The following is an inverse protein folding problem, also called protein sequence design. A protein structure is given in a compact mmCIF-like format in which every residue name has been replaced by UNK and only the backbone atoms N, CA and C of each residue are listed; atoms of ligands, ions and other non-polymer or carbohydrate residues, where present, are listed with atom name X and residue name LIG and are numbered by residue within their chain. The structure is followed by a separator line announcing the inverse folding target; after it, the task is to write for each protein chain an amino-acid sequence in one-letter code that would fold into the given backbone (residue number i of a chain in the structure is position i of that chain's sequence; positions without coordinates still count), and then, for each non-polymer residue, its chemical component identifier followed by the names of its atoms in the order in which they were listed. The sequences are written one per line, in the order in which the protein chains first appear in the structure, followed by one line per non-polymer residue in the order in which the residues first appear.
data_IF_760963676856
#
_entry.id   IF_760963676856
#
_cell.length_a   1.000
_cell.length_b   1.000
_cell.length_c   1.000
_cell.angle_alpha   90.00
_cell.angle_beta   90.00
_cell.angle_gamma   90.00
#
_symmetry.space_group_name_H-M   'P 1'
#
loop_
_entity.id
_entity.type
_entity.pdbx_description
1 polymer ?
#
# COMPACT_ATOMS: atom_id res chain seq x y z
N UNK A 1 3.45 16.42 16.71
CA UNK A 1 3.33 15.04 16.59
C UNK A 1 1.42 15.19 17.01
N UNK A 2 0.79 14.64 16.07
CA UNK A 2 -0.55 14.48 16.44
C UNK A 2 -1.13 13.04 16.57
N UNK A 3 -1.32 12.89 18.10
CA UNK A 3 -1.93 11.27 18.12
C UNK A 3 -3.62 11.35 17.83
N UNK A 4 -4.09 10.40 17.14
CA UNK A 4 -5.07 10.46 16.77
C UNK A 4 -5.88 8.92 17.35
N UNK A 5 -7.31 8.56 18.08
CA UNK A 5 -7.91 7.76 18.00
C UNK A 5 -8.55 7.03 17.24
N UNK A 6 -8.41 5.96 17.05
CA UNK A 6 -9.44 5.41 16.03
C UNK A 6 -9.66 4.13 16.56
N UNK A 7 -10.79 3.61 15.97
CA UNK A 7 -11.72 2.10 16.54
C UNK A 7 -11.58 1.81 15.42
N UNK A 8 -10.89 0.55 15.40
CA UNK A 8 -10.58 -1.09 14.46
C UNK A 8 -11.00 -2.06 14.02
N UNK A 9 -11.45 -2.92 13.40
CA UNK A 9 -11.78 -4.10 13.08
C UNK A 9 -13.28 -3.86 13.83
N UNK A 10 -14.37 -2.87 12.87
CA UNK A 10 -15.55 -2.29 12.90
C UNK A 10 -15.93 -3.71 11.92
N UNK A 11 -17.25 -4.74 12.34
CA UNK A 11 -17.33 -5.65 11.82
C UNK A 11 -18.63 -4.73 10.68
N UNK A 12 -18.72 -5.25 9.39
CA UNK A 12 -19.43 -4.46 8.76
C UNK A 12 -21.24 -5.04 8.59
N UNK A 13 -21.06 -5.77 9.35
CA UNK A 13 -22.51 -6.49 9.69
C UNK A 13 -23.40 -6.16 10.94
N UNK A 14 -24.27 -5.53 10.31
CA UNK A 14 -25.28 -5.36 12.01
C UNK A 14 -25.27 -6.54 13.16
N UNK A 15 -25.10 -7.91 12.27
CA UNK A 15 -25.73 -8.83 13.54
C UNK A 15 -24.59 -9.00 14.75
N UNK A 16 -23.16 -8.90 14.59
CA UNK A 16 -21.94 -9.02 15.59
C UNK A 16 -22.02 -7.66 16.59
N UNK A 17 -22.49 -6.28 15.45
CA UNK A 17 -21.85 -4.92 16.10
C UNK A 17 -22.48 -4.55 17.62
N UNK A 18 -23.74 -4.91 17.46
CA UNK A 18 -24.04 -4.71 19.04
C UNK A 18 -22.85 -5.27 20.43
N UNK A 19 -22.61 -5.86 19.78
CA UNK A 19 -21.75 -6.68 21.36
C UNK A 19 -20.07 -5.72 20.72
N UNK A 20 -19.49 -5.43 20.00
CA UNK A 20 -18.41 -4.56 20.36
C UNK A 20 -17.24 -5.71 20.27
N UNK A 21 -17.56 -6.99 19.65
CA UNK A 21 -16.32 -8.48 19.95
C UNK A 21 -15.11 -7.99 19.81
N UNK A 22 -15.39 -7.33 18.23
CA UNK A 22 -13.39 -7.10 17.96
C UNK A 22 -13.50 -5.50 17.27
N UNK A 23 -13.95 -4.87 18.00
CA UNK A 23 -13.60 -3.13 18.16
C UNK A 23 -12.65 -2.94 19.11
N UNK A 24 -11.36 -2.36 18.03
CA UNK A 24 -10.30 -2.12 19.86
C UNK A 24 -10.12 -0.64 19.23
N UNK A 25 -9.42 -0.03 20.13
CA UNK A 25 -9.18 1.47 20.22
C UNK A 25 -7.76 1.32 20.29
N UNK A 26 -7.05 2.23 18.80
CA UNK A 26 -5.79 2.19 19.10
C UNK A 26 -5.60 3.64 19.03
N UNK A 27 -4.23 3.87 19.58
CA UNK A 27 -3.50 5.33 19.24
C UNK A 27 -2.96 5.08 18.22
N UNK A 28 -2.81 6.12 17.15
CA UNK A 28 -1.97 6.38 16.18
C UNK A 28 -1.17 7.41 16.27
N UNK A 29 0.25 7.64 16.06
CA UNK A 29 1.02 8.29 16.35
C UNK A 29 1.10 8.30 14.70
N UNK A 30 0.71 9.77 14.79
CA UNK A 30 0.81 10.40 13.12
C UNK A 30 1.88 10.15 12.20
N UNK A 31 3.08 9.43 10.80
CA UNK A 31 3.87 9.29 10.69
C UNK A 31 3.91 11.14 10.13
N UNK A 32 5.56 11.65 10.55
CA UNK A 32 5.66 12.81 9.75
C UNK A 32 6.27 12.71 8.26
N UNK A 33 7.31 11.44 8.21
CA UNK A 33 7.99 11.09 7.14
C UNK A 33 7.51 9.86 6.04
N UNK A 34 8.46 9.92 5.07
CA UNK A 34 8.10 9.12 4.10
C UNK A 34 9.39 8.19 3.62
N UNK A 35 9.44 6.83 3.94
CA UNK A 35 9.99 6.05 3.76
C UNK A 35 10.69 5.79 2.01
N UNK A 36 11.85 5.99 1.76
CA UNK A 36 11.77 5.62 0.09
C UNK A 36 11.86 4.44 -0.34
N UNK A 37 10.45 4.16 -1.12
CA UNK A 37 10.86 2.73 -1.84
C UNK A 37 11.34 2.73 -3.01
N UNK A 38 11.74 1.71 -2.99
CA UNK A 38 12.95 1.51 -4.46
C UNK A 38 12.42 -0.11 -4.88
N UNK A 39 12.27 0.30 -6.77
CA UNK A 39 12.48 -0.77 -7.10
C UNK A 39 13.30 -1.64 -7.14
N UNK A 40 14.27 -2.49 -6.91
CA UNK A 40 15.13 -3.37 -7.24
C UNK A 40 14.81 -3.77 -8.25
N UNK A 41 13.83 -4.55 -8.99
CA UNK A 41 13.62 -4.96 -10.29
C UNK A 41 12.18 -4.41 -10.48
N UNK A 42 12.03 -4.09 -12.16
CA UNK A 42 10.91 -3.98 -12.87
C UNK A 42 10.74 -4.97 -14.08
N UNK A 43 9.78 -5.43 -13.84
CA UNK A 43 9.47 -6.32 -14.77
C UNK A 43 9.37 -5.82 -16.26
N UNK A 44 9.53 -6.64 -17.32
CA UNK A 44 9.05 -5.99 -18.69
C UNK A 44 8.33 -5.28 -18.25
N UNK A 45 7.56 -4.08 -19.30
CA UNK A 45 5.96 -3.54 -19.56
C UNK A 45 5.59 -2.84 -18.23
N UNK A 46 6.41 -3.01 -16.91
CA UNK A 46 6.37 -2.40 -15.82
C UNK A 46 6.84 -1.58 -15.47
N UNK A 47 5.80 0.19 -15.31
CA UNK A 47 6.76 1.13 -15.38
C UNK A 47 6.73 1.63 -13.33
N UNK A 48 7.28 2.68 -12.97
CA UNK A 48 7.20 3.23 -12.10
C UNK A 48 7.38 4.65 -11.99
N UNK A 49 6.47 5.33 -11.39
CA UNK A 49 6.30 6.95 -10.76
C UNK A 49 6.31 7.21 -9.39
N UNK A 50 7.20 8.11 -9.11
CA UNK A 50 6.86 8.40 -7.73
C UNK A 50 6.44 9.71 -7.85
N UNK A 51 5.65 10.13 -6.38
CA UNK A 51 5.15 11.10 -6.39
C UNK A 51 4.10 11.50 -7.11
N UNK A 52 2.93 10.99 -7.20
CA UNK A 52 1.71 10.73 -8.11
C UNK A 52 1.27 12.09 -7.28
N UNK A 53 -0.18 12.39 -7.84
CA UNK A 53 -1.07 13.97 -7.12
C UNK A 53 -2.05 13.11 -5.99
N UNK A 54 -2.42 13.64 -5.17
CA UNK A 54 -3.20 13.32 -3.92
C UNK A 54 -4.15 12.83 -4.96
N UNK A 55 -4.95 13.40 -5.55
CA UNK A 55 -6.25 13.54 -6.34
C UNK A 55 -6.09 12.17 -7.74
N UNK A 56 -4.83 12.03 -7.93
CA UNK A 56 -5.06 10.62 -8.52
C UNK A 56 -5.33 9.25 -7.29
N UNK A 57 -4.49 9.50 -6.51
CA UNK A 57 -4.85 8.34 -5.60
C UNK A 57 -6.10 8.40 -5.20
N UNK A 58 -6.68 9.42 -4.69
CA UNK A 58 -8.21 9.65 -4.64
C UNK A 58 -9.74 9.27 -5.21
N UNK A 59 -8.38 8.95 -6.90
CA UNK A 59 -9.90 8.42 -7.95
C UNK A 59 -9.45 7.16 -7.89
N UNK A 60 -8.69 6.33 -7.12
CA UNK A 60 -8.82 4.97 -7.31
C UNK A 60 -9.78 4.30 -5.62
N UNK A 61 -10.83 3.75 -6.28
CA UNK A 61 -11.46 3.98 -4.81
C UNK A 61 -11.17 2.52 -3.94
N UNK A 62 -11.73 2.86 -2.44
CA UNK A 62 -11.30 1.98 -1.63
C UNK A 62 -12.23 1.43 -1.23
N UNK A 63 -12.29 -0.21 -1.20
CA UNK A 63 -13.21 -1.10 -0.88
C UNK A 63 -13.63 -0.82 0.45
N UNK A 64 -12.49 -1.42 1.65
CA UNK A 64 -12.08 -1.20 2.84
C UNK A 64 -11.05 -0.42 3.44
N UNK A 65 -11.80 0.15 4.99
CA UNK A 65 -10.79 1.60 5.55
C UNK A 65 -11.10 2.57 4.77
N UNK A 66 -12.04 2.79 4.88
CA UNK A 66 -12.63 4.73 4.31
C UNK A 66 -12.27 5.47 5.15
N UNK A 67 -12.42 5.25 6.83
CA UNK A 67 -11.59 5.78 7.76
C UNK A 67 -10.47 6.28 8.15
N UNK A 68 -9.85 5.10 7.25
CA UNK A 68 -8.17 4.99 7.48
C UNK A 68 -7.47 6.16 6.24
N UNK A 69 -8.30 5.79 5.35
CA UNK A 69 -8.13 6.98 4.27
C UNK A 69 -8.46 8.37 4.03
N UNK A 70 -9.84 8.98 5.01
CA UNK A 70 -9.73 10.13 5.07
C UNK A 70 -8.53 10.33 6.05
N UNK A 71 -8.26 9.69 7.29
CA UNK A 71 -7.46 10.08 8.06
C UNK A 71 -6.03 10.29 7.48
N UNK A 72 -5.44 9.62 6.72
CA UNK A 72 -4.23 9.16 5.92
C UNK A 72 -4.13 11.03 5.13
N UNK A 73 -5.85 11.26 4.25
CA UNK A 73 -5.67 12.72 3.18
C UNK A 73 -5.58 13.50 4.47
N UNK A 74 -5.91 13.69 5.70
CA UNK A 74 -5.82 14.63 6.81
C UNK A 74 -4.24 15.24 7.12
N UNK A 75 -4.24 14.12 7.07
CA UNK A 75 -2.38 14.12 7.75
C UNK A 75 -1.31 15.02 6.27
N UNK A 76 -1.65 14.59 5.22
CA UNK A 76 -1.10 15.08 3.78
C UNK A 76 0.44 14.65 3.56
N UNK A 77 1.21 13.86 4.57
CA UNK A 77 2.33 13.57 4.16
C UNK A 77 1.78 11.58 3.43
N UNK A 78 3.51 12.13 3.22
CA UNK A 78 4.29 11.04 2.72
C UNK A 78 3.93 10.71 0.89
N UNK A 79 4.96 10.22 0.71
CA UNK A 79 5.23 9.65 -0.88
C UNK A 79 4.17 8.76 -1.24
N UNK A 80 3.27 9.12 -2.76
CA UNK A 80 2.86 7.99 -3.41
C UNK A 80 3.50 7.70 -4.41
N UNK A 81 3.61 6.02 -4.59
CA UNK A 81 3.94 5.79 -5.81
C UNK A 81 3.24 5.33 -6.95
N UNK A 82 3.42 4.78 -7.75
CA UNK A 82 2.20 4.40 -8.96
C UNK A 82 3.42 2.89 -9.73
N UNK A 83 2.81 1.93 -9.87
CA UNK A 83 3.29 0.58 -10.37
C UNK A 83 2.11 0.54 -11.61
N UNK A 84 2.26 0.80 -12.44
CA UNK A 84 1.32 0.60 -13.87
C UNK A 84 2.17 -0.49 -15.07
N UNK A 85 1.32 -1.50 -14.94
CA UNK A 85 1.54 -3.02 -15.97
C UNK A 85 0.66 -2.36 -17.24
N UNK A 86 1.04 -2.76 -18.25
CA UNK A 86 0.85 -1.97 -19.47
C UNK A 86 0.40 -3.55 -20.39
N UNK A 87 -0.83 -3.36 -21.27
CA UNK A 87 -1.16 -4.39 -21.66
C UNK A 87 -0.30 -5.32 -22.75
N UNK A 88 0.98 -4.79 -23.24
CA UNK A 88 2.03 -5.41 -23.56
C UNK A 88 2.97 -6.62 -23.19
N UNK A 89 2.42 -6.42 -21.85
CA UNK A 89 3.28 -7.06 -20.87
C UNK A 89 3.13 -8.51 -20.63
N UNK A 90 1.95 -8.64 -21.36
CA UNK A 90 1.14 -9.64 -21.16
C UNK A 90 1.67 -11.16 -22.50
N UNK A 91 1.78 -10.45 -23.43
CA UNK A 91 2.35 -11.26 -24.48
C UNK A 91 3.59 -11.96 -24.66
N UNK A 92 4.71 -12.13 -23.95
CA UNK A 92 5.99 -12.29 -23.96
C UNK A 92 6.54 -13.45 -22.99
N UNK A 93 5.84 -13.64 -22.02
CA UNK A 93 6.07 -14.85 -21.13
C UNK A 93 5.48 -15.65 -20.16
N UNK A 94 4.96 -16.98 -20.57
CA UNK A 94 3.73 -18.01 -19.36
C UNK A 94 4.56 -17.67 -17.96
N UNK A 95 6.06 -17.17 -17.88
CA UNK A 95 6.61 -17.03 -16.54
C UNK A 95 6.51 -15.58 -15.91
N UNK A 96 5.56 -15.05 -15.47
CA UNK A 96 5.25 -14.10 -15.34
C UNK A 96 6.60 -13.31 -14.22
N UNK A 97 7.21 -12.21 -14.68
CA UNK A 97 8.36 -11.84 -13.74
C UNK A 97 7.57 -11.04 -13.07
N UNK A 98 8.69 -10.85 -11.37
CA UNK A 98 8.37 -10.26 -10.78
C UNK A 98 8.48 -9.28 -10.28
N UNK A 99 7.75 -8.05 -10.60
CA UNK A 99 9.00 -6.77 -9.82
C UNK A 99 8.72 -6.56 -8.08
N UNK A 100 10.20 -6.40 -7.75
CA UNK A 100 10.50 -6.41 -6.48
C UNK A 100 10.22 -4.96 -6.24
N UNK A 101 9.91 -4.43 -5.01
CA UNK A 101 10.35 -3.36 -4.12
C UNK A 101 10.76 -3.89 -2.75
N UNK A 102 11.69 -2.93 -2.67
CA UNK A 102 12.51 -2.78 -1.16
C UNK A 102 11.86 -1.06 -0.50
N UNK A 103 11.40 -1.65 0.85
CA UNK A 103 11.04 -0.71 1.89
C UNK A 103 12.05 -1.19 2.95
N UNK A 104 12.90 0.21 2.94
CA UNK A 104 14.24 -0.18 4.10
C UNK A 104 13.65 1.07 5.38
N UNK A 105 13.02 0.36 6.60
CA UNK A 105 12.68 1.13 7.69
C UNK A 105 13.78 1.46 8.78
N UNK A 106 14.20 2.57 8.85
CA UNK A 106 15.11 2.66 10.06
C UNK A 106 14.14 3.14 11.39
N UNK A 107 14.78 4.13 12.44
CA UNK A 107 14.28 4.37 12.95
C UNK A 107 13.00 5.50 12.62
N UNK A 108 12.27 6.09 13.14
CA UNK A 108 10.74 7.21 13.53
C UNK A 108 9.66 6.30 12.97
N UNK A 109 8.44 6.91 12.70
CA UNK A 109 7.34 6.81 11.72
C UNK A 109 7.04 7.27 10.29
N UNK A 110 6.56 6.56 10.13
CA UNK A 110 6.31 6.36 8.04
C UNK A 110 4.90 6.15 7.81
N UNK A 111 4.93 6.66 6.81
CA UNK A 111 3.71 6.83 5.89
C UNK A 111 4.33 6.58 4.30
N UNK A 112 3.47 5.63 3.74
CA UNK A 112 3.73 5.01 2.20
C UNK A 112 2.50 5.03 1.49
N UNK A 113 2.58 5.57 0.52
CA UNK A 113 1.04 4.69 -0.19
C UNK A 113 1.65 4.36 -1.48
N UNK A 114 0.91 3.50 -2.33
CA UNK A 114 1.43 2.61 -2.99
C UNK A 114 0.09 2.24 -3.99
N UNK A 115 0.02 2.56 -5.45
CA UNK A 115 -1.27 2.18 -6.12
C UNK A 115 -0.34 1.21 -7.07
N UNK A 116 -1.30 0.26 -7.15
CA UNK A 116 -0.98 -1.05 -8.55
C UNK A 116 -1.81 -0.66 -9.27
N UNK A 117 -1.35 -0.37 -10.70
CA UNK A 117 -2.46 -0.20 -12.27
C UNK A 117 -2.24 -1.27 -13.03
N UNK A 118 -3.03 -2.21 -13.03
CA UNK A 118 -3.07 -2.84 -14.38
C UNK A 118 -3.97 -2.70 -15.09
N UNK A 119 -3.45 -2.26 -16.28
CA UNK A 119 -4.22 -2.12 -17.63
C UNK A 119 -4.86 -3.57 -18.47
N UNK A 120 -5.93 -2.88 -19.04
CA UNK A 120 -6.37 -4.57 -19.73
C UNK A 120 -6.13 -5.16 -20.07
N UNK A 121 -6.56 -6.46 -20.06
CA UNK A 121 -5.52 -7.58 -20.66
C UNK A 121 -3.85 -7.51 -19.51
N UNK A 122 -3.58 -7.15 -18.93
CA UNK A 122 -2.28 -6.99 -18.17
C UNK A 122 -2.03 -7.76 -17.17
N UNK A 123 -1.04 -7.94 -16.56
CA UNK A 123 -1.06 -9.08 -15.41
C UNK A 123 0.29 -8.56 -14.82
N UNK A 124 0.05 -7.86 -13.44
CA UNK A 124 1.49 -7.75 -12.41
C UNK A 124 1.44 -8.26 -11.31
N UNK A 125 2.76 -8.76 -10.93
CA UNK A 125 2.84 -9.40 -10.16
C UNK A 125 4.04 -8.65 -9.34
N UNK A 126 4.00 -8.38 -7.96
CA UNK A 126 4.37 -7.33 -7.42
C UNK A 126 4.27 -7.78 -6.10
N UNK A 127 6.50 -8.35 -5.39
CA UNK A 127 6.93 -8.42 -4.01
C UNK A 127 7.46 -6.89 -3.49
N UNK A 128 6.72 -6.94 -2.45
CA UNK A 128 7.08 -6.13 -1.35
C UNK A 128 8.21 -6.90 -0.55
N UNK A 129 9.33 -5.91 0.09
CA UNK A 129 10.42 -6.69 1.49
C UNK A 129 10.33 -5.60 1.72
N UNK A 130 9.37 -5.81 2.98
CA UNK A 130 9.98 -4.80 4.30
C UNK A 130 10.75 -5.39 4.80
N UNK A 131 11.87 -4.07 5.46
CA UNK A 131 12.69 -4.74 6.08
C UNK A 131 13.54 -3.64 6.93
N UNK A 132 13.89 -4.11 8.22
CA UNK A 132 14.53 -3.15 9.18
C UNK A 132 16.13 -3.53 9.83
N UNK A 133 16.77 -3.07 10.62
CA UNK A 133 17.76 -3.32 11.56
C UNK A 133 16.87 -3.85 12.98
N UNK A 134 17.64 -4.74 13.29
CA UNK A 134 17.44 -5.30 14.69
C UNK A 134 17.39 -4.11 16.12
N UNK A 135 18.14 -2.91 15.69
CA UNK A 135 16.95 -1.89 16.93
C UNK A 135 16.48 -0.66 16.01
N UNK A 136 16.01 -0.91 14.72
CA UNK A 136 15.20 -0.11 14.53
C UNK A 136 13.25 -0.22 15.42
N UNK A 137 13.49 1.52 16.18
CA UNK A 137 12.07 1.35 16.53
C UNK A 137 10.71 2.35 16.03
N UNK A 138 9.66 2.58 15.56
CA UNK A 138 8.66 3.31 15.16
C UNK A 138 7.58 2.89 14.98
N UNK A 139 6.77 3.46 14.20
CA UNK A 139 5.83 3.02 13.37
C UNK A 139 5.35 2.83 12.08
N UNK A 140 4.97 2.08 11.62
CA UNK A 140 5.07 2.32 9.85
C UNK A 140 3.65 2.38 9.62
N UNK A 141 2.98 3.11 8.46
CA UNK A 141 2.00 2.68 7.86
C UNK A 141 1.53 2.86 6.31
N UNK A 142 1.44 1.57 5.78
CA UNK A 142 1.57 1.21 4.29
C UNK A 142 0.07 1.06 3.42
N UNK A 143 -0.21 1.94 2.66
CA UNK A 143 -1.52 1.26 2.38
C UNK A 143 -1.08 1.39 0.51
N UNK A 144 -1.89 0.45 0.25
CA UNK A 144 -1.93 -0.49 -1.36
C UNK A 144 -2.87 -0.14 -1.80
N UNK A 145 -3.47 0.61 -3.12
CA UNK A 145 -4.92 0.80 -3.67
C UNK A 145 -4.40 -0.13 -4.97
N UNK A 146 -5.13 -0.75 -5.20
CA UNK A 146 -5.09 -1.65 -6.65
C UNK A 146 -5.95 -1.25 -7.07
N UNK A 147 -5.76 -1.05 -8.30
CA UNK A 147 -6.66 -0.94 -9.64
C UNK A 147 -6.16 -1.82 -10.74
N UNK A 148 -7.28 -2.69 -11.21
CA UNK A 148 -7.27 -3.79 -12.13
C UNK A 148 -8.95 -3.30 -13.25
N UNK A 149 -7.70 -2.97 -14.74
CA UNK A 149 -9.15 -3.14 -15.49
C UNK A 149 -9.84 -4.06 -15.68
N UNK A 150 -10.53 -4.25 -17.30
CA UNK A 150 -11.10 -5.74 -17.49
C UNK A 150 -9.42 -7.06 -18.29
N UNK A 151 -10.15 -7.95 -17.52
CA UNK A 151 -9.38 -8.78 -17.61
C UNK A 151 -7.62 -8.79 -17.02
N UNK A 152 -7.70 -8.26 -16.43
CA UNK A 152 -6.02 -7.43 -15.62
C UNK A 152 -5.92 -8.70 -14.73
N UNK A 153 -4.81 -9.29 -14.61
CA UNK A 153 -4.77 -9.67 -12.87
C UNK A 153 -3.61 -9.39 -12.34
N UNK A 154 -3.61 -9.04 -10.97
CA UNK A 154 -3.10 -8.40 -9.82
C UNK A 154 -2.25 -9.48 -8.89
N UNK A 155 -1.40 -10.10 -8.49
CA UNK A 155 -0.46 -10.63 -7.66
C UNK A 155 -0.09 -9.94 -6.56
N UNK A 156 -0.56 -9.53 -5.40
CA UNK A 156 0.55 -9.13 -4.49
C UNK A 156 1.29 -9.99 -3.17
N UNK A 157 2.58 -10.22 -2.95
CA UNK A 157 3.35 -10.65 -2.09
C UNK A 157 3.93 -9.82 -0.98
N UNK A 158 3.87 -10.01 0.21
CA UNK A 158 4.64 -9.05 1.10
C UNK A 158 5.38 -10.00 1.96
N UNK A 159 6.69 -9.64 2.17
CA UNK A 159 7.73 -10.39 2.81
C UNK A 159 8.25 -9.17 3.78
N UNK A 160 7.98 -9.63 5.65
CA UNK A 160 8.96 -8.88 6.52
C UNK A 160 9.43 -9.31 6.74
N UNK A 161 10.85 -8.51 7.44
CA UNK A 161 12.10 -8.95 7.76
C UNK A 161 12.34 -8.18 8.59
N UNK A 162 11.41 -7.85 9.63
CA UNK A 162 11.58 -6.86 10.65
C UNK A 162 12.11 -7.17 11.76
N UNK A 163 12.92 -6.39 12.42
CA UNK A 163 14.52 -7.22 13.50
C UNK A 163 13.58 -6.70 15.09
#
# INVERSE_FOLDING_TARGET
MGQKEMTVNILPTRTWNRLGMNESQIQIEWPEESVLIKPERLAAGVTWEKEISGKEWDEIQTGMGREYDAMAAECGTGSIYRLTAEAAAVLQNENSEWTVLCVDYKNGSYQNRLCLDAKENSRLNVLIVFRSGEDAQGTSSFQVKVHAEKNAKVQLQEVQLLG
#
